data_IF_663864281040
#
_entry.id   IF_663864281040
#
_cell.length_a   1.000
_cell.length_b   1.000
_cell.length_c   1.000
_cell.angle_alpha   90.00
_cell.angle_beta   90.00
_cell.angle_gamma   90.00
#
_symmetry.space_group_name_H-M   'P 1'
#
loop_
_entity.id
_entity.type
_entity.pdbx_description
1 polymer ?
#
# COMPACT_ATOMS: atom_id res chain seq x y z
N UNK A 1 33.29 -16.77 28.11
CA UNK A 1 33.11 -14.64 28.76
C UNK A 1 32.75 -14.46 26.96
N UNK A 2 31.53 -15.27 26.30
CA UNK A 2 31.08 -14.88 24.85
C UNK A 2 29.40 -15.29 24.65
N UNK A 3 28.90 -14.45 25.40
CA UNK A 3 27.62 -14.59 25.32
C UNK A 3 26.84 -13.20 25.98
N UNK A 4 27.43 -12.24 25.51
CA UNK A 4 26.71 -10.55 25.26
C UNK A 4 26.92 -9.64 24.27
N UNK A 5 26.79 -10.29 23.20
CA UNK A 5 26.79 -9.14 22.16
C UNK A 5 25.94 -9.48 21.28
N UNK A 6 24.92 -9.92 21.30
CA UNK A 6 23.41 -10.19 20.69
C UNK A 6 22.13 -9.18 20.83
N UNK A 7 22.30 -8.00 21.56
CA UNK A 7 21.38 -7.30 21.92
C UNK A 7 21.63 -6.02 21.52
N UNK A 8 21.18 -5.29 20.80
CA UNK A 8 21.01 -3.64 20.55
C UNK A 8 21.85 -3.43 19.12
N UNK A 9 21.07 -4.11 18.01
CA UNK A 9 20.88 -3.08 16.30
C UNK A 9 19.58 -2.61 16.36
N UNK A 10 18.85 -2.15 17.24
CA UNK A 10 17.69 -1.46 17.62
C UNK A 10 18.50 0.37 16.84
N UNK A 11 18.60 0.26 15.45
CA UNK A 11 18.57 2.02 15.22
C UNK A 11 17.89 3.03 15.70
N UNK A 12 18.77 3.60 16.51
CA UNK A 12 17.82 4.97 17.49
C UNK A 12 17.73 5.62 16.44
N UNK A 13 16.16 5.48 16.23
CA UNK A 13 15.61 6.10 15.30
C UNK A 13 15.67 8.23 15.50
N UNK A 14 15.94 8.75 14.55
CA UNK A 14 16.01 9.77 14.33
C UNK A 14 14.78 10.39 15.08
N UNK A 15 14.72 12.08 15.66
CA UNK A 15 13.79 12.66 15.73
C UNK A 15 12.45 12.61 14.54
N UNK A 16 13.09 13.25 13.46
CA UNK A 16 12.19 13.43 12.44
C UNK A 16 11.45 11.88 12.02
N UNK A 17 11.95 10.81 12.18
CA UNK A 17 11.67 9.47 11.92
C UNK A 17 10.43 9.04 13.55
N UNK A 18 11.05 9.77 14.74
CA UNK A 18 9.84 9.26 15.95
C UNK A 18 8.61 10.39 15.48
N UNK A 19 9.00 11.75 14.98
CA UNK A 19 7.75 12.44 15.08
C UNK A 19 6.66 11.93 13.35
N UNK A 20 7.47 11.52 12.45
CA UNK A 20 6.43 10.97 11.35
C UNK A 20 5.90 9.72 12.03
N UNK A 21 6.38 8.53 12.65
CA UNK A 21 5.75 7.44 13.17
C UNK A 21 4.53 8.01 13.65
N UNK A 22 5.06 8.55 14.89
CA UNK A 22 3.51 9.30 15.94
C UNK A 22 2.42 10.24 14.73
N UNK A 23 2.89 10.75 13.98
CA UNK A 23 2.54 11.43 12.98
C UNK A 23 1.21 10.56 11.89
N UNK A 24 2.18 9.35 11.76
CA UNK A 24 1.42 8.15 10.66
C UNK A 24 -0.02 7.28 11.71
N UNK A 25 0.61 7.02 12.86
CA UNK A 25 -0.87 6.73 13.90
C UNK A 25 -1.42 7.77 14.10
N UNK A 26 -1.08 8.93 14.31
CA UNK A 26 -2.19 9.73 14.04
C UNK A 26 -3.84 10.18 13.21
N UNK A 27 -2.69 10.22 12.59
CA UNK A 27 -4.02 10.34 11.13
C UNK A 27 -4.30 9.14 10.14
N UNK A 28 -3.37 7.84 10.51
CA UNK A 28 -4.23 6.70 10.26
C UNK A 28 -5.66 6.32 11.05
N UNK A 29 -5.47 6.61 12.19
CA UNK A 29 -6.69 6.33 13.55
C UNK A 29 -7.60 7.67 13.56
N UNK A 30 -7.43 8.72 13.61
CA UNK A 30 -8.33 10.16 13.77
C UNK A 30 -8.51 10.67 12.40
N UNK A 31 -8.01 10.12 11.11
CA UNK A 31 -7.91 11.24 10.00
C UNK A 31 -7.30 12.42 10.21
N UNK A 32 -7.15 13.58 8.94
CA UNK A 32 -6.30 14.64 8.93
C UNK A 32 -7.18 15.40 10.16
N UNK A 33 -8.43 15.50 9.60
CA UNK A 33 -9.22 16.82 10.85
C UNK A 33 -9.17 16.84 12.07
N UNK A 34 -9.38 15.35 12.81
CA UNK A 34 -9.36 14.99 14.14
C UNK A 34 -7.67 14.89 14.33
N UNK A 35 -6.72 14.74 14.26
CA UNK A 35 -5.29 14.68 14.19
C UNK A 35 -4.91 16.05 14.77
N UNK A 36 -4.06 16.07 15.82
CA UNK A 36 -3.22 17.11 16.78
C UNK A 36 -1.94 17.25 16.29
N UNK A 37 -1.51 17.88 16.32
CA UNK A 37 -0.05 17.99 16.12
C UNK A 37 0.98 18.17 18.13
N UNK A 38 -0.08 18.58 18.92
CA UNK A 38 0.32 18.51 20.25
C UNK A 38 0.27 17.29 20.54
N UNK A 39 -0.46 16.05 20.29
CA UNK A 39 -0.33 15.00 20.35
C UNK A 39 0.10 14.22 20.03
N UNK A 40 0.90 14.19 18.52
CA UNK A 40 1.81 13.87 17.98
C UNK A 40 3.27 14.33 18.46
N UNK A 41 3.12 15.28 18.89
CA UNK A 41 4.98 15.84 19.71
C UNK A 41 4.70 14.90 20.59
N UNK A 42 3.81 14.85 21.86
CA UNK A 42 3.59 14.31 22.43
C UNK A 42 4.14 12.55 22.58
N UNK A 43 3.42 11.82 21.58
CA UNK A 43 3.86 10.76 21.02
C UNK A 43 5.21 10.39 21.11
N UNK A 44 5.59 11.13 20.00
CA UNK A 44 7.36 11.25 19.34
C UNK A 44 7.87 11.49 20.75
N UNK A 45 8.10 12.24 21.83
CA UNK A 45 8.99 12.55 22.94
C UNK A 45 9.45 13.68 22.48
N UNK A 46 8.80 14.68 21.48
CA UNK A 46 10.16 16.02 21.18
C UNK A 46 8.61 17.02 21.89
N UNK A 47 9.60 17.90 21.69
CA UNK A 47 8.47 19.69 22.10
C UNK A 47 7.15 20.10 20.79
N UNK A 48 6.78 20.67 21.12
CA UNK A 48 5.75 21.02 19.67
C UNK A 48 6.23 22.09 19.04
N UNK A 49 7.32 22.70 19.23
CA UNK A 49 8.46 23.95 19.08
C UNK A 49 9.39 23.08 18.04
N UNK A 50 9.85 21.50 18.56
CA UNK A 50 10.80 21.10 17.99
C UNK A 50 9.91 20.43 16.74
N UNK A 51 8.84 19.78 17.08
CA UNK A 51 7.93 19.34 16.02
C UNK A 51 7.80 19.96 14.33
N UNK A 52 7.41 21.58 14.88
CA UNK A 52 7.60 22.79 14.18
C UNK A 52 8.54 23.21 13.63
N UNK A 53 9.48 23.02 13.99
CA UNK A 53 11.01 22.92 13.29
C UNK A 53 11.12 22.09 12.44
N UNK A 54 10.85 21.00 12.47
CA UNK A 54 10.88 19.78 11.36
C UNK A 54 9.95 20.02 10.22
N UNK A 55 8.46 20.22 10.83
CA UNK A 55 7.27 20.26 9.70
C UNK A 55 6.46 21.59 10.63
N UNK A 56 6.76 22.18 9.40
CA UNK A 56 6.04 23.63 9.66
C UNK A 56 4.68 23.92 9.56
N UNK A 57 4.06 22.81 8.72
CA UNK A 57 2.18 22.66 9.00
C UNK A 57 2.13 21.37 9.32
N UNK A 58 1.05 20.88 9.83
CA UNK A 58 0.18 20.15 9.96
C UNK A 58 0.34 18.72 8.09
N UNK A 59 -0.32 20.11 7.28
CA UNK A 59 -0.57 19.76 6.14
C UNK A 59 1.13 19.37 5.23
N UNK A 60 2.05 19.83 5.34
CA UNK A 60 3.38 19.23 5.13
C UNK A 60 3.53 18.03 5.98
N UNK A 61 3.25 17.48 7.07
CA UNK A 61 3.60 16.61 7.73
C UNK A 61 2.71 15.13 7.41
N UNK A 62 1.53 15.64 6.93
CA UNK A 62 0.48 14.58 6.02
C UNK A 62 0.95 14.10 4.65
N UNK A 63 1.00 15.29 4.16
CA UNK A 63 1.60 14.93 2.20
C UNK A 63 3.04 14.24 3.06
N UNK A 64 3.75 14.07 3.75
CA UNK A 64 5.36 13.74 3.93
C UNK A 64 4.93 12.31 4.17
N UNK A 65 4.19 12.06 5.39
CA UNK A 65 3.26 10.34 5.20
C UNK A 65 3.03 9.89 4.26
N UNK A 66 2.14 9.97 3.62
CA UNK A 66 1.58 9.85 2.02
C UNK A 66 1.99 9.68 1.28
N UNK A 67 3.07 10.75 0.99
CA UNK A 67 4.29 10.29 0.07
C UNK A 67 5.45 8.92 0.40
N UNK A 68 5.78 9.06 1.79
CA UNK A 68 5.57 7.78 2.54
C UNK A 68 5.47 6.65 2.14
N UNK A 69 4.33 7.08 2.26
CA UNK A 69 3.82 5.28 2.14
C UNK A 69 3.44 4.78 0.00
N UNK A 70 2.91 5.66 -0.55
CA UNK A 70 3.44 5.82 -1.74
C UNK A 70 4.74 5.19 -2.47
N UNK A 71 5.37 5.63 -1.75
CA UNK A 71 6.89 5.25 -2.21
C UNK A 71 7.63 3.94 -1.77
N UNK A 72 7.01 3.50 -0.20
CA UNK A 72 7.21 1.71 -0.03
C UNK A 72 6.61 1.29 -1.00
N UNK A 73 5.22 1.63 -1.21
CA UNK A 73 4.43 0.60 -1.98
C UNK A 73 4.98 0.64 -3.50
N UNK A 74 5.35 2.29 -4.02
CA UNK A 74 5.73 1.62 -5.83
C UNK A 74 6.88 1.02 -5.28
N UNK A 75 8.13 1.21 -4.51
CA UNK A 75 9.49 0.44 -4.34
C UNK A 75 8.94 -1.05 -4.42
N UNK A 76 8.54 -1.86 -3.28
CA UNK A 76 7.69 -2.82 -3.52
C UNK A 76 7.52 -3.45 -4.98
N UNK A 77 6.64 -2.69 -5.46
CA UNK A 77 5.94 -3.10 -7.20
C UNK A 77 6.68 -3.22 -8.07
N UNK A 78 7.56 -1.57 -8.21
CA UNK A 78 8.69 -2.08 -9.30
C UNK A 78 9.64 -2.89 -9.02
N UNK A 79 10.32 -2.93 -7.63
CA UNK A 79 11.03 -4.91 -8.01
C UNK A 79 10.54 -5.88 -7.97
N UNK A 80 9.08 -6.15 -8.47
CA UNK A 80 8.71 -7.28 -8.90
C UNK A 80 8.00 -7.52 -10.47
N UNK A 81 7.70 -6.16 -10.52
CA UNK A 81 6.92 -5.99 -11.54
C UNK A 81 7.75 -5.30 -12.94
N UNK A 82 9.20 -4.97 -12.82
CA UNK A 82 10.40 -4.56 -13.07
C UNK A 82 11.56 -5.77 -13.63
N UNK A 83 11.12 -6.93 -12.83
CA UNK A 83 11.99 -8.36 -13.17
C UNK A 83 12.01 -8.60 -14.52
N UNK A 84 13.45 -8.30 -15.28
CA UNK A 84 12.89 -9.00 -16.29
C UNK A 84 13.20 -10.01 -16.52
N UNK A 85 13.66 -10.93 -16.28
CA UNK A 85 14.14 -12.41 -15.67
C UNK A 85 12.54 -13.19 -15.33
N UNK A 86 11.91 -12.46 -15.40
CA UNK A 86 10.23 -13.81 -14.76
C UNK A 86 9.39 -13.04 -15.57
N UNK A 87 9.13 -14.38 -16.27
CA UNK A 87 7.65 -14.17 -17.00
C UNK A 87 6.62 -13.39 -16.31
N UNK A 88 5.96 -12.57 -17.70
CA UNK A 88 4.90 -11.32 -17.37
C UNK A 88 3.82 -11.88 -16.29
N UNK A 89 2.98 -13.30 -16.64
CA UNK A 89 2.53 -13.68 -16.08
C UNK A 89 3.01 -13.87 -14.53
N UNK A 90 4.20 -14.32 -14.08
CA UNK A 90 4.98 -14.55 -12.74
C UNK A 90 4.83 -12.83 -11.95
N UNK A 91 5.18 -11.96 -13.04
CA UNK A 91 5.21 -10.76 -12.41
C UNK A 91 3.52 -10.00 -11.81
N UNK A 92 2.86 -10.38 -12.85
CA UNK A 92 1.42 -10.19 -12.49
C UNK A 92 1.43 -10.44 -11.20
N UNK A 93 1.01 -11.78 -11.12
CA UNK A 93 0.95 -12.81 -9.83
C UNK A 93 1.59 -12.47 -8.91
N UNK A 94 2.87 -11.94 -8.73
CA UNK A 94 3.71 -11.23 -8.16
C UNK A 94 3.70 -10.09 -6.99
N UNK A 95 3.01 -9.21 -8.38
CA UNK A 95 2.51 -8.12 -7.91
C UNK A 95 1.24 -8.12 -7.37
N UNK A 96 0.17 -8.68 -7.31
CA UNK A 96 -1.08 -9.46 -6.76
C UNK A 96 -0.51 -9.53 -5.51
N UNK A 97 -0.03 -10.53 -4.89
CA UNK A 97 1.09 -10.65 -4.03
C UNK A 97 1.41 -9.67 -2.97
N UNK A 98 2.75 -8.80 -3.37
CA UNK A 98 2.74 -8.36 -3.14
C UNK A 98 2.19 -6.82 -2.82
N UNK A 99 1.15 -6.38 -3.35
CA UNK A 99 0.21 -5.27 -3.25
C UNK A 99 -0.54 -5.89 -1.80
N UNK A 100 -1.27 -7.32 -1.75
CA UNK A 100 -1.83 -7.23 -1.20
C UNK A 100 -1.37 -7.85 -0.21
N UNK A 101 0.01 -7.90 0.61
CA UNK A 101 0.77 -8.24 1.16
C UNK A 101 1.20 -6.57 2.52
N UNK A 102 1.34 -5.72 1.35
CA UNK A 102 1.67 -4.64 1.71
C UNK A 102 0.32 -3.85 2.35
N UNK A 103 -1.17 -3.92 1.73
CA UNK A 103 -2.16 -3.52 2.08
C UNK A 103 -2.48 -4.36 3.91
N UNK A 104 -2.29 -5.42 3.98
CA UNK A 104 -2.01 -6.61 5.11
C UNK A 104 -1.41 -6.04 6.46
N UNK A 105 -0.08 -5.89 5.97
CA UNK A 105 0.62 -4.66 6.96
C UNK A 105 0.62 -3.36 7.53
N UNK A 106 -0.73 -2.62 6.69
CA UNK A 106 -1.06 -1.34 6.99
C UNK A 106 -2.56 -1.47 6.43
N UNK A 107 -3.35 -1.99 7.23
CA UNK A 107 -4.57 -2.39 6.90
C UNK A 107 -5.73 -1.00 7.21
N UNK A 108 -5.15 -0.31 8.37
CA UNK A 108 -5.85 0.97 8.32
C UNK A 108 -5.76 2.02 6.82
N UNK A 109 -4.18 1.72 6.18
CA UNK A 109 -4.45 2.87 5.03
C UNK A 109 -5.52 2.54 4.18
N UNK A 110 -6.03 1.60 3.65
CA UNK A 110 -7.00 1.88 2.67
C UNK A 110 -8.30 2.55 2.72
N UNK A 111 -8.46 2.87 3.95
CA UNK A 111 -9.79 3.84 4.61
C UNK A 111 -9.37 5.05 4.72
N UNK A 112 -8.28 5.06 5.20
CA UNK A 112 -7.36 6.75 5.48
C UNK A 112 -7.51 6.75 3.78
N UNK A 113 -6.76 6.70 2.99
CA UNK A 113 -6.68 6.71 1.34
C UNK A 113 -7.75 7.28 0.62
N UNK A 114 -9.45 6.04 1.24
CA UNK A 114 -10.45 6.94 0.52
C UNK A 114 -10.84 7.59 1.24
N UNK A 115 -10.53 8.07 2.57
CA UNK A 115 -11.69 9.11 3.25
C UNK A 115 -10.66 10.55 2.90
N UNK A 116 -9.34 10.37 3.32
CA UNK A 116 -8.51 11.65 3.33
C UNK A 116 -7.96 11.99 1.73
N UNK A 117 -7.79 11.24 0.63
CA UNK A 117 -7.73 11.22 -0.80
C UNK A 117 -8.76 11.33 -1.71
N UNK A 118 -9.22 10.10 -1.73
CA UNK A 118 -10.14 10.00 -2.91
C UNK A 118 -11.93 11.07 -2.52
N UNK A 119 -11.80 10.99 -1.63
CA UNK A 119 -13.26 11.82 -0.79
C UNK A 119 -12.97 13.16 -1.09
N UNK A 120 -11.50 13.89 -1.24
CA UNK A 120 -10.90 14.68 -1.41
C UNK A 120 -10.66 15.44 -2.94
N UNK A 121 -11.68 16.09 -3.81
CA UNK A 121 -10.60 16.75 -5.01
C UNK A 121 -9.87 17.27 -4.65
N UNK A 122 -9.42 18.14 -3.88
CA UNK A 122 -8.39 19.12 -3.48
C UNK A 122 -6.82 18.30 -3.78
N UNK A 123 -7.37 17.10 -2.83
CA UNK A 123 -5.81 16.43 -2.86
C UNK A 123 -5.86 15.24 -3.64
N UNK A 124 -6.23 14.57 -4.06
CA UNK A 124 -6.91 13.74 -5.41
C UNK A 124 -6.36 14.22 -6.29
N UNK A 125 -6.27 15.38 -6.92
CA UNK A 125 -5.66 16.55 -7.92
C UNK A 125 -3.96 16.75 -7.77
N UNK A 126 -3.95 17.04 -6.46
CA UNK A 126 -2.42 17.38 -6.46
C UNK A 126 -1.90 15.74 -6.62
N UNK A 127 -2.45 14.80 -6.04
CA UNK A 127 -1.65 13.70 -6.13
C UNK A 127 -1.61 13.11 -7.71
N UNK A 128 -2.47 13.24 -8.18
CA UNK A 128 -2.67 13.02 -9.79
C UNK A 128 -1.69 13.72 -10.56
N UNK A 129 -1.39 15.21 -10.21
CA UNK A 129 -0.96 15.66 -11.44
C UNK A 129 1.00 15.48 -11.04
N UNK A 130 1.24 14.81 -9.36
CA UNK A 130 2.72 14.36 -8.96
C UNK A 130 2.87 13.29 -9.67
N UNK A 131 2.12 12.01 -9.82
CA UNK A 131 2.21 10.74 -10.75
C UNK A 131 1.37 10.08 -11.71
N UNK A 132 0.59 11.09 -12.21
CA UNK A 132 -0.27 10.98 -13.49
C UNK A 132 0.50 10.28 -14.47
N UNK A 133 1.55 11.09 -15.22
CA UNK A 133 2.04 10.97 -16.19
C UNK A 133 2.99 9.51 -16.13
N UNK A 134 3.51 9.19 -14.72
CA UNK A 134 4.74 8.07 -14.42
C UNK A 134 3.34 6.77 -14.60
N UNK A 135 2.08 6.98 -14.09
CA UNK A 135 1.60 6.28 -14.14
C UNK A 135 0.88 5.58 -15.29
N UNK A 136 0.28 6.37 -15.99
CA UNK A 136 0.19 6.16 -17.32
C UNK A 136 1.25 6.21 -18.43
N UNK A 137 2.24 5.88 -17.95
CA UNK A 137 3.46 5.66 -19.17
C UNK A 137 3.95 3.70 -18.35
N UNK A 138 3.62 3.88 -17.23
CA UNK A 138 3.73 2.31 -16.40
C UNK A 138 2.75 1.67 -17.09
N UNK A 139 1.56 2.28 -17.44
CA UNK A 139 0.20 0.87 -17.88
C UNK A 139 0.40 1.13 -19.09
N UNK A 140 0.91 1.82 -19.72
CA UNK A 140 1.21 1.86 -21.24
C UNK A 140 1.83 0.61 -21.92
N UNK A 141 4.12 0.84 -21.07
CA UNK A 141 4.74 0.00 -21.30
C UNK A 141 4.08 -1.16 -20.75
N UNK A 142 3.49 -1.71 -19.94
CA UNK A 142 2.62 -3.32 -19.48
C UNK A 142 1.55 -3.68 -20.16
N UNK A 143 1.00 -2.67 -20.56
CA UNK A 143 -0.01 -3.07 -21.56
C UNK A 143 0.54 -3.81 -22.97
N UNK A 144 1.77 -3.04 -23.74
CA UNK A 144 2.80 -3.67 -24.88
C UNK A 144 3.39 -5.15 -24.69
N UNK A 145 3.63 -5.41 -23.25
CA UNK A 145 4.55 -6.49 -23.04
C UNK A 145 3.51 -7.51 -22.98
N UNK A 146 2.05 -7.27 -22.50
CA UNK A 146 1.12 -8.19 -22.23
C UNK A 146 0.29 -8.60 -23.33
N UNK A 147 0.51 -7.72 -25.07
CA UNK A 147 -0.37 -7.58 -26.15
C UNK A 147 0.80 -8.78 -26.52
N UNK A 148 2.30 -8.26 -26.43
CA UNK A 148 2.92 -9.30 -27.15
C UNK A 148 3.53 -10.98 -26.59
N UNK A 149 3.55 -11.04 -25.12
CA UNK A 149 3.21 -12.66 -24.82
C UNK A 149 1.63 -13.02 -24.89
N UNK A 150 0.63 -12.16 -25.39
CA UNK A 150 -0.50 -12.70 -25.71
C UNK A 150 -0.54 -13.50 -27.53
N UNK A 151 0.35 -12.26 -28.02
CA UNK A 151 0.52 -13.03 -29.44
C UNK A 151 1.23 -14.31 -29.62
N UNK A 152 2.41 -14.79 -28.49
CA UNK A 152 3.42 -15.32 -28.14
C UNK A 152 2.17 -16.57 -27.36
N UNK A 153 0.66 -16.59 -27.25
CA UNK A 153 0.53 -17.35 -27.01
C UNK A 153 0.51 -18.47 -25.34
N UNK A 154 1.38 -16.94 -24.42
CA UNK A 154 2.24 -16.93 -23.51
C UNK A 154 0.71 -16.59 -22.10
N UNK A 155 -0.21 -15.94 -22.63
CA UNK A 155 -0.87 -15.32 -21.92
C UNK A 155 -2.58 -15.25 -22.57
N UNK A 156 -4.02 -14.90 -21.76
CA UNK A 156 -4.43 -14.06 -22.45
C UNK A 156 -4.86 -12.55 -22.83
N UNK A 157 -4.69 -12.43 -23.53
CA UNK A 157 -4.81 -10.85 -24.10
C UNK A 157 -5.71 -9.78 -23.10
N UNK A 158 -5.33 -9.44 -22.29
CA UNK A 158 -6.68 -8.25 -21.03
C UNK A 158 -5.74 -6.89 -21.08
N UNK A 159 -7.10 -5.90 -20.91
CA UNK A 159 -6.62 -4.76 -20.52
C UNK A 159 -6.32 -4.63 -19.14
N UNK A 160 -5.27 -3.77 -19.61
CA UNK A 160 -3.93 -3.83 -18.11
C UNK A 160 -4.69 -2.84 -16.93
N UNK A 161 -5.33 -1.73 -17.45
CA UNK A 161 -6.23 -0.90 -16.81
C UNK A 161 -7.48 -1.82 -15.97
N UNK A 162 -8.37 -2.28 -16.73
CA UNK A 162 -9.29 -2.96 -15.78
C UNK A 162 -8.49 -4.39 -14.81
N UNK A 163 -7.31 -5.00 -15.75
CA UNK A 163 -6.64 -5.73 -14.95
C UNK A 163 -6.42 -4.94 -12.98
N UNK A 164 -5.82 -3.95 -13.32
CA UNK A 164 -5.43 -3.48 -12.15
C UNK A 164 -6.77 -2.93 -11.37
N UNK A 165 -7.85 -2.43 -11.67
CA UNK A 165 -9.06 -2.39 -11.05
C UNK A 165 -9.77 -3.29 -10.43
N UNK A 166 -9.43 -4.63 -10.99
CA UNK A 166 -9.77 -6.03 -10.55
C UNK A 166 -9.18 -6.15 -9.13
N UNK A 167 -7.72 -6.35 -9.61
CA UNK A 167 -6.66 -6.71 -8.48
C UNK A 167 -6.96 -5.60 -6.93
N UNK A 168 -6.90 -4.37 -7.68
CA UNK A 168 -6.93 -2.99 -6.46
C UNK A 168 -8.41 -3.39 -5.88
N UNK A 169 -9.69 -3.71 -6.59
CA UNK A 169 -11.13 -3.88 -5.69
C UNK A 169 -10.97 -5.10 -4.67
N UNK A 170 -10.24 -6.27 -5.23
CA UNK A 170 -10.69 -7.53 -4.24
C UNK A 170 -9.31 -7.48 -3.29
N UNK A 171 -8.02 -6.53 -3.55
CA UNK A 171 -7.15 -6.59 -2.29
C UNK A 171 -7.92 -5.52 -1.48
N UNK A 172 -7.75 -4.54 -1.93
CA UNK A 172 -8.39 -2.78 -0.93
C UNK A 172 -9.78 -3.65 0.12
N UNK A 173 -10.48 -3.69 -0.90
CA UNK A 173 -12.33 -4.60 -0.08
C UNK A 173 -11.97 -4.89 0.44
N UNK A 174 -11.29 -6.38 0.91
CA UNK A 174 -10.64 -7.42 1.88
C UNK A 174 -10.44 -6.09 3.27
N UNK A 175 -9.66 -5.59 3.14
CA UNK A 175 -9.50 -4.26 4.28
C UNK A 175 -10.73 -3.36 4.82
N UNK A 176 -11.12 -2.93 4.37
CA UNK A 176 -12.10 -1.99 3.68
C UNK A 176 -13.41 -2.42 4.80
N UNK A 177 -13.77 -3.71 4.39
CA UNK A 177 -15.23 -3.96 4.52
C UNK A 177 -14.48 -5.10 5.70
N UNK A 178 -13.35 -5.38 6.35
CA UNK A 178 -13.09 -6.16 7.32
C UNK A 178 -14.02 -6.60 8.45
N UNK A 179 -14.41 -4.94 8.98
CA UNK A 179 -14.95 -4.95 10.39
C UNK A 179 -16.30 -5.02 10.38
N UNK A 180 -16.90 -4.73 9.07
CA UNK A 180 -18.57 -4.97 8.62
C UNK A 180 -18.72 -6.54 8.51
N UNK A 181 -17.76 -7.46 7.52
CA UNK A 181 -17.83 -9.06 7.42
C UNK A 181 -17.17 -9.37 8.10
N UNK A 182 -16.70 -9.92 9.63
CA UNK A 182 -16.29 -10.06 10.20
C UNK A 182 -17.14 -10.36 10.90
N UNK A 183 -18.03 -10.19 11.62
CA UNK A 183 -19.61 -10.32 12.48
C UNK A 183 -20.62 -11.58 11.46
N UNK A 184 -20.27 -11.25 10.20
CA UNK A 184 -21.53 -11.57 8.82
C UNK A 184 -20.36 -13.39 8.53
N UNK A 185 -19.76 -13.10 8.95
CA UNK A 185 -18.87 -14.49 8.07
C UNK A 185 -18.58 -15.71 9.10
N UNK A 186 -18.73 -15.59 10.56
CA UNK A 186 -18.30 -16.59 11.36
C UNK A 186 -17.03 -16.53 11.79
N UNK A 187 -17.04 -18.75 11.70
CA UNK A 187 -16.09 -19.26 11.41
C UNK A 187 -14.59 -18.60 10.75
N UNK A 188 -14.96 -18.43 9.56
CA UNK A 188 -14.72 -17.93 8.17
C UNK A 188 -13.32 -17.12 8.90
N UNK A 189 -13.84 -16.16 9.32
CA UNK A 189 -12.60 -14.99 10.04
C UNK A 189 -12.60 -15.24 11.22
N UNK A 190 -12.84 -16.12 12.16
CA UNK A 190 -12.56 -16.03 13.33
C UNK A 190 -10.73 -16.15 13.40
N UNK A 191 -10.34 -16.55 12.64
CA UNK A 191 -8.08 -16.24 12.48
C UNK A 191 -8.30 -15.47 11.70
N UNK A 192 -7.78 -14.60 11.76
CA UNK A 192 -7.54 -13.39 10.83
C UNK A 192 -6.17 -13.74 9.72
N UNK A 193 -5.09 -14.46 10.79
CA UNK A 193 -3.99 -14.93 9.84
C UNK A 193 -4.41 -15.90 8.57
N UNK A 194 -5.45 -17.12 9.32
CA UNK A 194 -5.32 -17.60 8.02
C UNK A 194 -6.44 -17.46 6.96
N UNK A 195 -7.63 -16.37 7.93
CA UNK A 195 -8.25 -15.93 6.42
C UNK A 195 -8.03 -14.83 5.48
N UNK A 196 -6.90 -14.24 5.98
CA UNK A 196 -5.71 -13.62 4.57
C UNK A 196 -5.37 -14.15 4.53
N UNK A 197 -4.44 -15.32 4.58
CA UNK A 197 -3.74 -16.33 3.92
C UNK A 197 -4.37 -17.24 2.59
N UNK A 198 -5.50 -16.88 3.20
CA UNK A 198 -6.90 -17.98 2.39
C UNK A 198 -7.14 -16.89 1.15
N UNK A 199 -7.20 -16.20 1.79
CA UNK A 199 -8.26 -14.53 0.67
C UNK A 199 -6.91 -14.11 -0.19
N UNK A 200 -5.64 -13.79 -0.01
CA UNK A 200 -4.60 -13.77 -0.90
C UNK A 200 -4.80 -14.75 -1.58
N UNK A 201 -4.67 -15.86 -1.39
CA UNK A 201 -4.47 -17.52 -2.26
C UNK A 201 -5.70 -16.86 -3.45
N UNK A 202 -6.84 -17.04 -3.01
CA UNK A 202 -8.20 -16.61 -3.83
C UNK A 202 -7.64 -15.48 -4.72
N UNK A 203 -7.25 -14.38 -3.95
CA UNK A 203 -7.13 -13.40 -4.90
C UNK A 203 -6.40 -13.61 -6.50
N UNK A 204 -5.13 -14.41 -5.81
CA UNK A 204 -4.26 -14.38 -7.21
C UNK A 204 -4.59 -15.88 -8.38
N UNK A 205 -5.49 -16.67 -7.43
CA UNK A 205 -6.16 -17.94 -7.81
C UNK A 205 -7.25 -16.95 -9.48
N UNK A 206 -8.30 -16.69 -8.82
CA UNK A 206 -8.63 -15.19 -9.60
C UNK A 206 -8.04 -14.74 -10.79
N UNK A 207 -7.30 -13.98 -10.63
CA UNK A 207 -6.64 -13.07 -11.42
C UNK A 207 -5.57 -13.95 -12.59
N UNK A 208 -4.97 -15.43 -11.71
CA UNK A 208 -4.07 -16.31 -12.91
C UNK A 208 -4.85 -17.24 -13.42
N UNK A 209 -6.49 -17.43 -13.07
CA UNK A 209 -7.26 -18.22 -14.29
C UNK A 209 -7.91 -16.65 -14.98
N UNK A 210 -7.91 -15.36 -14.84
CA UNK A 210 -8.33 -14.75 -16.43
C UNK A 210 -7.12 -14.28 -16.91
N UNK A 211 -6.16 -14.62 -16.38
CA UNK A 211 -4.66 -14.48 -17.66
C UNK A 211 -4.04 -15.42 -18.17
N UNK A 212 -4.43 -16.45 -17.55
CA UNK A 212 -3.87 -17.84 -17.96
C UNK A 212 -4.36 -18.32 -19.30
N UNK A 213 -3.85 -18.96 -20.33
CA UNK A 213 -4.60 -19.01 -21.49
C UNK A 213 -4.79 -21.00 -21.05
N UNK A 214 -6.14 -20.93 -21.51
CA UNK A 214 -6.89 -22.05 -21.77
C UNK A 214 -6.02 -23.21 -22.85
#
# INVERSE_FOLDING_TARGET
MLVKERADNQEVKTKEQQILAAAEQEFLTKGYDGARTTSIAKVAGVTHAMLHYYFRTKEQLFERIVDEKFATMSRSMFAIMGDPKLPIVERIIGGVATHFDFVAENPLLPRFIINEIVARPERYEVLYKRAGVVIETMYRDLQLEIDLAAERGEMEKVDVKMLFISIMSMNVFTFVAYPFMEPLMGELMSDRASFLSQRKAENIETILRRIKKQ
#
